data_IF_238197303676
#
_entry.id   IF_238197303676
#
_cell.length_a   1.000
_cell.length_b   1.000
_cell.length_c   1.000
_cell.angle_alpha   90.00
_cell.angle_beta   90.00
_cell.angle_gamma   90.00
#
_symmetry.space_group_name_H-M   'P 1'
#
loop_
_entity.id
_entity.type
_entity.pdbx_description
1 polymer ?
#
# COMPACT_ATOMS: atom_id res chain seq x y z
N UNK A 1 -13.95 -15.83 -13.19
CA UNK A 1 -13.60 -14.92 -11.98
C UNK A 1 -13.45 -13.76 -12.59
N UNK A 2 -13.70 -12.24 -11.58
CA UNK A 2 -13.86 -11.35 -11.96
C UNK A 2 -12.57 -10.68 -11.42
N UNK A 3 -11.06 -9.61 -12.16
CA UNK A 3 -10.57 -9.21 -11.21
C UNK A 3 -10.46 -8.76 -10.44
N UNK A 4 -9.40 -8.93 -9.41
CA UNK A 4 -9.31 -8.41 -7.80
C UNK A 4 -9.45 -6.98 -8.24
N UNK A 5 -9.95 -6.30 -6.86
CA UNK A 5 -9.59 -4.75 -6.92
C UNK A 5 -8.54 -4.99 -6.07
N UNK A 6 -7.57 -4.28 -7.17
CA UNK A 6 -5.88 -3.72 -5.91
C UNK A 6 -5.86 -2.17 -5.65
N UNK A 7 -5.36 -2.38 -4.43
CA UNK A 7 -5.40 -1.25 -3.03
C UNK A 7 -4.26 -1.46 -2.78
N UNK A 8 -3.38 -0.14 -3.72
CA UNK A 8 -1.79 -0.05 -3.42
C UNK A 8 -1.84 0.79 -2.08
N UNK A 9 -1.07 -0.10 -1.48
CA UNK A 9 -1.26 1.26 0.38
C UNK A 9 0.54 1.56 -0.16
N UNK A 10 0.77 2.87 0.86
CA UNK A 10 1.93 3.06 0.48
C UNK A 10 2.27 4.50 1.71
N UNK A 11 3.22 4.36 2.27
CA UNK A 11 3.47 5.68 3.57
C UNK A 11 4.80 5.35 4.38
N UNK A 12 4.47 6.42 5.14
CA UNK A 12 5.47 6.62 6.20
C UNK A 12 5.85 6.00 7.33
N UNK A 13 7.12 5.53 7.84
CA UNK A 13 7.57 4.61 8.04
C UNK A 13 6.95 4.78 9.79
N UNK A 14 6.82 5.59 10.28
CA UNK A 14 6.30 6.45 11.71
C UNK A 14 5.08 7.03 11.59
N UNK A 15 4.18 6.58 10.37
CA UNK A 15 2.78 6.61 10.56
C UNK A 15 2.12 6.05 11.66
N UNK A 16 1.33 6.67 12.70
CA UNK A 16 1.05 6.11 13.57
C UNK A 16 -0.21 6.33 13.86
N UNK A 17 -0.93 6.76 13.18
CA UNK A 17 -2.67 6.68 12.89
C UNK A 17 -3.15 5.22 12.00
N UNK A 18 -3.06 4.25 12.87
CA UNK A 18 -3.80 2.87 12.30
C UNK A 18 -5.30 3.33 12.00
N UNK A 19 -6.32 4.33 12.91
CA UNK A 19 -7.36 4.41 12.68
C UNK A 19 -7.54 4.92 11.06
N UNK A 20 -7.12 5.99 10.28
CA UNK A 20 -6.90 6.77 9.45
C UNK A 20 -6.71 5.13 8.12
N UNK A 21 -5.37 4.75 8.42
CA UNK A 21 -5.51 3.55 7.88
C UNK A 21 -6.63 2.53 7.51
N UNK A 22 -7.34 2.06 8.49
CA UNK A 22 -8.38 1.15 8.33
C UNK A 22 -9.58 1.78 7.43
N UNK A 23 -9.85 3.09 8.37
CA UNK A 23 -11.36 3.64 7.54
C UNK A 23 -10.53 4.16 6.05
N UNK A 24 -9.34 3.95 5.66
CA UNK A 24 -9.30 3.79 4.31
C UNK A 24 -9.59 2.77 3.42
N UNK A 25 -9.09 1.60 3.68
CA UNK A 25 -9.19 0.31 3.54
C UNK A 25 -10.41 -0.31 3.13
N UNK A 26 -11.66 0.33 4.58
CA UNK A 26 -12.59 0.10 4.65
C UNK A 26 -13.89 0.79 3.56
N UNK A 27 -13.35 1.76 3.09
CA UNK A 27 -13.97 2.71 1.87
C UNK A 27 -13.59 2.19 0.72
N UNK A 28 -12.33 1.53 0.78
CA UNK A 28 -12.01 0.98 -0.98
C UNK A 28 -12.55 -1.18 -0.75
N UNK A 29 -12.91 -1.18 0.58
CA UNK A 29 -13.82 -2.64 0.35
C UNK A 29 -14.99 -1.98 -0.44
N UNK A 30 -15.78 -1.24 0.27
CA UNK A 30 -16.98 -0.75 -0.17
C UNK A 30 -16.96 -0.08 -1.73
N UNK A 31 -15.85 0.28 -2.16
CA UNK A 31 -15.75 1.06 -3.32
C UNK A 31 -15.29 -0.09 -4.60
N UNK A 32 -14.68 -1.48 -4.10
CA UNK A 32 -14.66 -2.59 -4.89
C UNK A 32 -16.16 -3.70 -4.87
N UNK A 33 -17.08 -2.76 -3.96
CA UNK A 33 -18.63 -3.92 -4.16
C UNK A 33 -17.83 -5.39 -3.81
N UNK A 34 -18.61 -6.33 -4.99
CA UNK A 34 -18.41 -7.63 -4.77
C UNK A 34 -17.35 -8.39 -5.01
N UNK A 35 -16.18 -7.34 -5.75
CA UNK A 35 -15.08 -8.11 -6.24
C UNK A 35 -14.00 -8.48 -4.97
N UNK A 36 -13.64 -9.50 -5.00
CA UNK A 36 -12.46 -10.06 -3.87
C UNK A 36 -11.10 -8.12 -3.71
N UNK A 37 -10.90 -7.94 -2.73
CA UNK A 37 -10.13 -7.10 -2.83
C UNK A 37 -8.44 -7.80 -2.10
N UNK A 38 -7.29 -7.21 -3.03
CA UNK A 38 -5.52 -7.52 -2.58
C UNK A 38 -5.43 -6.06 -2.13
N UNK A 39 -5.06 -6.05 -1.03
CA UNK A 39 -4.23 -5.01 -0.60
C UNK A 39 -2.43 -5.32 -0.75
N UNK A 40 -1.69 -4.18 -1.43
CA UNK A 40 -0.67 -4.74 -2.48
C UNK A 40 0.33 -3.45 -1.27
N UNK A 41 1.45 -4.05 -0.37
CA UNK A 41 2.26 -3.01 0.30
C UNK A 41 3.41 -3.44 0.26
N UNK A 42 4.45 -2.67 0.99
CA UNK A 42 6.12 -2.73 0.86
C UNK A 42 6.17 -3.55 2.02
N UNK A 43 5.74 -4.02 2.90
CA UNK A 43 6.03 -4.91 3.63
C UNK A 43 6.97 -4.06 4.91
N UNK A 44 7.06 -2.95 4.76
CA UNK A 44 7.11 -2.27 6.23
C UNK A 44 6.90 -2.67 7.38
N UNK A 45 7.93 -3.47 8.56
CA UNK A 45 7.33 -3.48 9.72
C UNK A 45 6.91 -2.48 10.38
N UNK A 46 6.64 -1.31 10.44
CA UNK A 46 5.72 -0.10 10.70
C UNK A 46 5.47 1.01 9.96
N UNK A 47 4.51 1.67 10.48
CA UNK A 47 4.02 2.85 9.87
C UNK A 47 2.86 2.02 8.80
N UNK A 48 2.93 2.68 7.95
CA UNK A 48 1.10 2.64 6.90
C UNK A 48 0.99 0.97 6.76
N UNK A 49 2.29 0.74 6.39
CA UNK A 49 2.48 -1.00 5.42
C UNK A 49 2.12 -1.97 6.73
N UNK A 50 2.40 -1.71 7.56
CA UNK A 50 2.05 -2.37 8.86
C UNK A 50 0.60 -2.44 9.20
N UNK A 51 0.58 -1.18 9.36
CA UNK A 51 -0.86 -0.57 9.48
C UNK A 51 -2.04 -2.02 8.98
N UNK A 52 -1.16 -1.27 7.42
CA UNK A 52 -2.68 -1.89 6.07
C UNK A 52 -2.72 -3.47 6.40
N UNK A 53 -1.61 -3.87 6.63
CA UNK A 53 -1.42 -5.69 6.45
C UNK A 53 -1.63 -6.13 7.41
N UNK A 54 -2.10 -5.27 9.06
CA UNK A 54 -2.51 -6.02 10.15
C UNK A 54 -4.01 -6.02 9.90
N UNK A 55 -4.43 -4.82 9.76
CA UNK A 55 -6.27 -4.78 9.27
C UNK A 55 -6.52 -5.22 8.32
N UNK A 56 -5.79 -5.38 7.32
CA UNK A 56 -6.93 -6.33 6.34
C UNK A 56 -6.99 -7.60 6.47
N UNK A 57 -5.87 -8.31 7.35
CA UNK A 57 -5.25 -9.73 8.00
C UNK A 57 -6.78 -9.91 9.02
N UNK A 58 -7.04 -8.68 9.70
CA UNK A 58 -7.94 -8.70 10.81
C UNK A 58 -9.46 -8.71 10.28
N UNK A 59 -10.00 -8.15 8.86
CA UNK A 59 -11.06 -8.36 8.09
C UNK A 59 -11.16 -9.42 6.94
N UNK A 60 -10.34 -9.90 7.04
CA UNK A 60 -10.08 -11.37 6.64
C UNK A 60 -10.59 -12.29 7.33
N UNK A 61 -9.83 -12.26 9.04
CA UNK A 61 -10.79 -13.37 9.97
C UNK A 61 -12.53 -12.57 10.24
N UNK A 62 -12.36 -11.61 9.47
CA UNK A 62 -14.01 -11.37 9.93
C UNK A 62 -14.67 -11.78 8.36
N UNK A 63 -14.57 -12.35 7.66
CA UNK A 63 -15.55 -13.13 6.57
C UNK A 63 -15.23 -12.03 5.31
N UNK A 64 -14.00 -11.20 5.46
CA UNK A 64 -14.25 -10.07 3.87
C UNK A 64 -13.55 -10.79 3.52
N UNK A 65 -13.70 -10.50 1.88
CA UNK A 65 -12.75 -11.12 0.82
C UNK A 65 -11.72 -9.95 0.45
N UNK A 66 -10.56 -10.17 1.29
CA UNK A 66 -9.47 -9.45 1.39
C UNK A 66 -8.33 -9.85 1.65
N UNK A 67 -7.30 -10.23 1.01
CA UNK A 67 -6.16 -10.75 0.68
C UNK A 67 -5.19 -9.36 0.95
N UNK A 68 -3.71 -10.00 1.41
CA UNK A 68 -2.35 -8.86 0.85
C UNK A 68 -1.54 -9.62 0.23
N UNK A 69 -0.57 -8.56 -0.13
CA UNK A 69 0.55 -8.66 -1.34
C UNK A 69 1.46 -8.15 -0.90
N UNK A 70 2.19 -8.55 -0.20
CA UNK A 70 3.48 -7.87 0.67
C UNK A 70 4.96 -7.92 -0.54
N UNK A 71 4.85 -6.82 -0.49
CA UNK A 71 6.47 -6.19 -1.78
C UNK A 71 7.98 -5.79 -0.91
N UNK A 72 8.49 -6.66 0.11
CA UNK A 72 9.58 -6.26 0.48
C UNK A 72 10.61 -5.83 -0.17
N UNK A 73 11.35 -4.55 0.38
CA UNK A 73 12.58 -4.57 -0.45
C UNK A 73 14.04 -5.40 -0.43
N UNK A 74 14.50 -5.93 -1.75
CA UNK A 74 15.53 -6.22 -1.57
C UNK A 74 16.84 -5.56 -1.08
N UNK A 75 17.11 -4.96 0.40
CA UNK A 75 18.83 -4.31 0.50
C UNK A 75 19.01 -4.53 -0.03
N UNK A 76 20.13 -6.14 -0.15
CA UNK A 76 21.24 -6.26 -0.40
C UNK A 76 20.95 -6.95 -1.66
N UNK A 77 21.04 -6.80 -2.65
CA UNK A 77 20.60 -7.81 -3.66
C UNK A 77 22.31 -8.19 -4.33
N UNK A 78 22.77 -9.59 -4.51
CA UNK A 78 24.17 -9.95 -4.16
C UNK A 78 24.59 -9.59 -2.86
N UNK A 79 24.23 -9.67 -1.65
CA UNK A 79 25.09 -9.32 -0.61
C UNK A 79 25.68 -7.33 -0.79
N UNK A 80 25.34 -6.70 -1.34
CA UNK A 80 25.90 -5.64 -0.86
C UNK A 80 24.48 -4.59 -1.26
N UNK A 81 25.02 -3.52 0.19
CA UNK A 81 23.48 -2.49 0.44
C UNK A 81 23.40 -1.75 -0.32
N UNK A 82 22.01 -1.90 -0.99
CA UNK A 82 20.99 -0.84 -2.60
C UNK A 82 20.45 0.33 -1.13
N UNK A 83 20.60 1.55 -1.59
CA UNK A 83 19.92 2.61 -1.52
C UNK A 83 18.62 2.70 -2.05
N UNK A 84 18.70 2.26 -3.05
CA UNK A 84 17.72 2.86 -3.92
C UNK A 84 16.93 1.56 -3.81
N UNK A 85 17.24 0.11 -2.97
CA UNK A 85 16.03 -0.87 -3.45
C UNK A 85 14.50 -0.92 -2.80
N UNK A 86 14.29 0.61 -1.97
CA UNK A 86 13.22 0.90 -1.47
C UNK A 86 11.91 1.62 -2.90
N UNK A 87 12.87 2.49 -3.55
CA UNK A 87 12.46 3.18 -4.51
C UNK A 87 12.49 2.01 -6.13
N UNK A 88 13.20 1.40 -6.30
CA UNK A 88 13.06 0.01 -7.41
C UNK A 88 11.54 -0.63 -6.87
N UNK A 89 11.20 -1.16 -5.55
CA UNK A 89 9.88 -1.72 -5.14
C UNK A 89 8.85 -0.99 -5.41
N UNK A 90 9.15 0.15 -4.87
CA UNK A 90 7.91 0.86 -5.26
C UNK A 90 7.20 1.27 -6.37
N UNK A 91 8.46 1.15 -7.64
CA UNK A 91 7.92 1.47 -8.96
C UNK A 91 7.37 -0.27 -9.13
N UNK A 92 7.98 -0.84 -8.72
CA UNK A 92 7.59 -2.04 -9.18
C UNK A 92 5.97 -2.61 -8.37
N UNK A 93 5.53 -2.31 -7.39
CA UNK A 93 4.40 -2.07 -7.23
C UNK A 93 3.27 -1.12 -8.18
N UNK A 94 3.78 -0.13 -8.34
CA UNK A 94 2.41 0.75 -9.14
C UNK A 94 2.67 -0.05 -10.76
N UNK A 95 3.71 -0.45 -10.99
CA UNK A 95 3.55 -1.40 -12.25
C UNK A 95 2.75 -2.17 -12.75
N UNK A 96 2.68 -2.97 -11.37
CA UNK A 96 2.05 -3.86 -11.52
C UNK A 96 0.48 -3.96 -11.49
N UNK A 97 -0.33 -2.64 -11.37
CA UNK A 97 -0.82 -1.88 -11.49
C UNK A 97 -1.92 -1.84 -10.46
N UNK A 98 -3.12 -0.77 -9.87
CA UNK A 98 -3.69 -0.76 -8.94
C UNK A 98 -4.95 0.10 -9.29
N UNK A 99 -6.31 -0.48 -8.96
CA UNK A 99 -7.37 0.12 -8.54
C UNK A 99 -7.30 1.44 -8.17
N UNK A 100 -7.06 1.85 -6.69
CA UNK A 100 -6.76 2.56 -5.81
C UNK A 100 -5.36 2.93 -5.67
N UNK A 101 -4.52 3.73 -5.08
CA UNK A 101 -3.40 4.16 -4.23
C UNK A 101 -4.16 4.66 -2.82
N UNK A 102 -4.01 4.14 -1.75
CA UNK A 102 -3.94 5.41 -0.90
C UNK A 102 -2.44 5.80 -0.02
N UNK A 103 -1.74 6.76 0.26
CA UNK A 103 -0.76 7.60 0.31
C UNK A 103 -0.70 8.02 1.31
N UNK A 104 -0.08 7.37 2.57
CA UNK A 104 0.03 8.52 3.94
C UNK A 104 1.19 8.82 4.38
N UNK A 105 1.04 10.09 3.84
CA UNK A 105 2.24 10.70 3.89
C UNK A 105 2.67 11.81 5.46
N UNK A 106 2.84 11.63 6.17
CA UNK A 106 3.49 12.32 7.47
C UNK A 106 5.23 12.79 6.86
N UNK A 107 4.88 13.99 7.38
CA UNK A 107 6.56 15.26 7.41
C UNK A 107 6.75 15.06 5.79
N UNK A 108 5.89 15.01 4.74
CA UNK A 108 6.50 14.92 3.15
C UNK A 108 7.53 13.82 2.76
N UNK A 109 6.94 12.57 3.88
CA UNK A 109 7.72 11.17 3.36
C UNK A 109 8.10 11.08 1.93
N UNK A 110 9.36 11.46 1.86
CA UNK A 110 9.80 11.02 -0.01
C UNK A 110 9.52 9.94 -0.60
N UNK A 111 9.44 8.98 0.36
CA UNK A 111 9.47 7.02 -0.18
C UNK A 111 8.21 7.45 -0.88
N UNK A 112 7.16 7.60 0.03
CA UNK A 112 5.38 7.77 0.02
C UNK A 112 4.90 8.82 -1.23
N UNK A 113 5.53 9.82 -0.83
CA UNK A 113 5.02 11.12 -1.96
C UNK A 113 5.38 11.03 -2.99
N UNK A 114 6.78 10.20 -3.56
CA UNK A 114 7.57 9.30 -4.60
C UNK A 114 5.80 8.30 -5.06
N UNK A 115 5.82 7.78 -4.34
CA UNK A 115 5.26 6.25 -4.90
C UNK A 115 3.74 7.09 -5.36
N UNK A 116 3.14 7.99 -4.41
CA UNK A 116 2.10 8.71 -4.72
C UNK A 116 1.98 9.33 -5.99
N UNK A 117 3.11 10.05 -6.74
CA UNK A 117 3.35 10.31 -7.76
C UNK A 117 3.70 9.50 -9.04
N UNK A 118 4.01 8.38 -8.51
CA UNK A 118 4.55 7.19 -9.60
C UNK A 118 2.96 6.65 -10.13
N UNK A 119 2.18 6.67 -8.85
CA UNK A 119 0.74 6.16 -9.24
C UNK A 119 -0.17 7.06 -10.04
N UNK A 120 -0.30 8.40 -9.74
CA UNK A 120 -0.63 9.66 -10.33
C UNK A 120 -0.25 9.43 -11.74
N UNK A 121 0.48 9.38 -11.90
CA UNK A 121 1.70 9.04 -13.69
C UNK A 121 1.03 7.95 -13.98
N UNK A 122 0.92 7.31 -13.59
CA UNK A 122 0.14 5.58 -14.28
C UNK A 122 -1.08 5.79 -14.37
N UNK A 123 -1.85 7.13 -14.21
CA UNK A 123 -3.27 6.69 -13.78
C UNK A 123 -4.14 6.08 -13.01
N UNK A 124 -3.36 5.61 -11.45
CA UNK A 124 -4.55 5.02 -10.78
C UNK A 124 -4.76 6.38 -9.54
N UNK A 125 -6.02 6.26 -9.55
CA UNK A 125 -6.74 7.20 -8.34
C UNK A 125 -5.64 7.20 -7.29
N UNK A 126 -5.51 8.07 -7.22
CA UNK A 126 -4.63 8.42 -5.59
C UNK A 126 -5.29 9.62 -4.64
N UNK A 127 -5.25 8.49 -3.64
CA UNK A 127 -5.87 9.18 -2.24
C UNK A 127 -4.42 9.75 -1.34
N UNK A 128 -4.47 10.45 -1.15
CA UNK A 128 -3.11 11.33 -0.37
C UNK A 128 -3.77 11.30 1.13
N UNK A 129 -3.62 11.24 2.21
CA UNK A 129 -3.15 11.38 3.54
C UNK A 129 -2.39 12.48 4.27
N UNK A 130 -2.51 13.50 4.95
CA UNK A 130 -1.22 14.17 5.17
C UNK A 130 -1.45 14.17 6.52
N UNK A 131 0.05 14.30 6.95
CA UNK A 131 -0.13 14.45 8.45
C UNK A 131 1.34 15.69 8.79
#
# INVERSE_FOLDING_TARGET
MSKPYRVLVTGSRDWDDALTVGAALEQALIDAGPRPVVVVHGACPSGADRHADHHARWLRGKGCTIDVEPHPAVWRPGGVFDRGAGFSRNRQMVALGADVCLAFIKDGSRGASHTAALAEAAGIETRRFTA
#
